data_IF_897504917947
#
_entry.id   IF_897504917947
#
_cell.length_a   1.000
_cell.length_b   1.000
_cell.length_c   1.000
_cell.angle_alpha   90.00
_cell.angle_beta   90.00
_cell.angle_gamma   90.00
#
_symmetry.space_group_name_H-M   'P 1'
#
loop_
_entity.id
_entity.type
_entity.pdbx_description
1 polymer ?
#
# COMPACT_ATOMS: atom_id res chain seq x y z
N UNK A 1 -11.15 11.75 13.89
CA UNK A 1 -10.27 11.64 13.02
C UNK A 1 -9.61 11.03 12.47
N UNK A 2 -9.05 9.72 13.54
CA UNK A 2 -7.97 9.01 13.13
C UNK A 2 -8.60 7.88 12.54
N UNK A 3 -9.43 7.50 11.89
CA UNK A 3 -9.81 6.13 11.66
C UNK A 3 -9.76 6.15 10.60
N UNK A 4 -9.88 6.96 9.55
CA UNK A 4 -9.44 7.02 8.50
C UNK A 4 -7.81 6.66 7.99
N UNK A 5 -7.12 7.40 8.60
CA UNK A 5 -5.98 7.04 8.53
C UNK A 5 -5.95 5.69 8.21
N UNK A 6 -6.24 5.11 9.71
CA UNK A 6 -6.31 3.50 9.41
C UNK A 6 -6.93 2.61 8.12
N UNK A 7 -7.97 3.30 7.42
CA UNK A 7 -8.29 3.24 6.17
C UNK A 7 -7.26 3.23 4.79
N UNK A 8 -7.01 3.97 4.89
CA UNK A 8 -5.76 4.76 4.28
C UNK A 8 -4.40 3.82 4.34
N UNK A 9 -3.92 3.39 5.24
CA UNK A 9 -2.93 2.95 5.53
C UNK A 9 -2.78 1.14 4.99
N UNK A 10 -4.12 0.83 5.57
CA UNK A 10 -4.40 -0.56 5.32
C UNK A 10 -4.77 -0.93 3.45
N UNK A 11 -4.66 0.15 2.52
CA UNK A 11 -5.24 -0.05 1.39
C UNK A 11 -3.65 0.11 0.96
N UNK A 12 -2.69 1.06 1.59
CA UNK A 12 -1.07 0.83 1.26
C UNK A 12 -0.98 -0.49 1.65
N UNK A 13 -0.95 -0.96 2.59
CA UNK A 13 -0.43 -2.26 3.37
C UNK A 13 -1.02 -3.68 2.71
N UNK A 14 -1.79 -3.22 2.05
CA UNK A 14 -2.56 -4.46 0.88
C UNK A 14 -1.90 -4.28 -0.36
N UNK A 15 -1.72 -3.53 -0.98
CA UNK A 15 -0.49 -3.32 -2.17
C UNK A 15 0.53 -3.77 -1.59
N UNK A 16 1.52 -3.45 -0.63
CA UNK A 16 2.78 -4.55 -0.15
C UNK A 16 2.11 -5.99 0.01
N UNK A 17 1.44 -6.55 0.43
CA UNK A 17 1.10 -7.87 0.32
C UNK A 17 0.99 -8.34 -1.05
N UNK A 18 0.26 -7.64 -1.80
CA UNK A 18 0.05 -8.48 -3.09
C UNK A 18 1.50 -7.86 -4.30
N UNK A 19 2.52 -7.03 -3.96
CA UNK A 19 3.35 -7.08 -4.48
C UNK A 19 4.15 -8.11 -3.23
N UNK A 20 4.00 -8.45 -2.22
CA UNK A 20 4.91 -9.64 -1.90
C UNK A 20 4.58 -10.84 -1.89
N UNK A 21 3.31 -11.25 -2.36
CA UNK A 21 3.02 -12.71 -3.02
C UNK A 21 3.66 -13.01 -4.40
N UNK A 22 3.88 -12.20 -5.17
CA UNK A 22 4.47 -12.28 -6.18
C UNK A 22 6.22 -12.19 -6.37
N UNK A 23 6.83 -11.00 -5.08
CA UNK A 23 8.11 -10.44 -4.75
C UNK A 23 8.27 -10.20 -3.58
N UNK A 24 8.96 -10.89 -2.67
CA UNK A 24 8.78 -10.71 -1.37
C UNK A 24 10.34 -10.20 -1.20
N UNK A 25 10.96 -9.92 -1.80
CA UNK A 25 12.11 -9.21 -1.72
C UNK A 25 11.92 -7.46 -2.34
N UNK A 26 11.52 -7.25 -3.53
CA UNK A 26 10.85 -5.56 -3.86
C UNK A 26 9.63 -5.46 -2.63
N UNK A 27 9.05 -5.88 -2.07
CA UNK A 27 7.78 -5.74 -1.38
C UNK A 27 8.85 -5.37 -0.03
N UNK A 28 9.97 -6.65 0.59
CA UNK A 28 10.67 -5.86 1.51
C UNK A 28 11.96 -4.49 1.40
N UNK A 29 12.03 -4.25 0.32
CA UNK A 29 12.89 -2.81 -0.34
C UNK A 29 12.11 -1.91 0.02
N UNK A 30 10.70 -2.17 -0.61
CA UNK A 30 9.55 -0.86 -0.49
C UNK A 30 9.26 -0.69 1.12
N UNK A 31 9.00 -1.56 1.66
CA UNK A 31 8.56 -1.27 3.37
C UNK A 31 10.06 -0.92 4.04
N UNK A 32 11.12 -1.24 3.43
CA UNK A 32 12.56 -0.28 4.12
C UNK A 32 12.22 0.96 3.59
N UNK A 33 12.02 1.32 2.40
CA UNK A 33 12.43 2.68 1.86
C UNK A 33 11.08 3.88 2.80
N UNK A 34 10.01 3.17 2.58
CA UNK A 34 9.23 3.91 3.46
C UNK A 34 9.45 4.19 4.72
N UNK A 35 9.92 3.14 6.23
CA UNK A 35 10.43 3.31 6.79
C UNK A 35 11.71 4.31 7.43
N UNK A 36 12.44 4.27 6.68
CA UNK A 36 13.73 5.60 6.14
C UNK A 36 13.23 6.71 5.91
N UNK A 37 12.35 6.94 5.07
CA UNK A 37 11.91 8.40 4.61
C UNK A 37 10.77 8.76 6.40
N UNK A 38 10.39 7.78 7.11
CA UNK A 38 9.38 8.47 8.07
C UNK A 38 8.74 9.69 7.60
N UNK A 39 8.68 10.79 8.61
CA UNK A 39 7.99 11.84 8.53
C UNK A 39 8.16 13.07 7.41
N UNK A 40 8.97 12.60 6.60
CA UNK A 40 9.74 14.23 5.93
C UNK A 40 9.21 14.30 4.59
N UNK A 41 8.07 13.25 4.58
CA UNK A 41 7.31 13.84 3.12
C UNK A 41 5.90 14.03 3.29
N UNK A 42 4.84 14.40 2.77
CA UNK A 42 3.35 13.83 3.12
C UNK A 42 2.93 12.68 2.65
N UNK A 43 1.94 12.06 3.00
CA UNK A 43 1.40 10.40 2.88
C UNK A 43 1.38 10.46 1.45
N UNK A 44 1.28 10.90 0.20
CA UNK A 44 1.24 10.57 -0.73
C UNK A 44 2.24 10.40 -1.45
N UNK A 45 3.08 11.69 -1.01
CA UNK A 45 4.64 11.58 -1.75
C UNK A 45 5.22 10.99 -1.56
N UNK A 46 5.18 10.11 0.19
CA UNK A 46 5.42 9.08 0.43
C UNK A 46 5.73 7.54 -0.05
N UNK A 47 4.16 7.45 -0.30
CA UNK A 47 3.66 6.28 -1.03
C UNK A 47 4.08 6.24 -2.66
N UNK A 48 3.76 7.42 -3.14
CA UNK A 48 4.60 7.09 -4.30
C UNK A 48 6.01 7.14 -4.83
N UNK A 49 6.47 7.49 -3.61
CA UNK A 49 8.66 7.57 -3.77
C UNK A 49 8.93 6.25 -3.20
N UNK A 50 7.49 5.38 -2.52
CA UNK A 50 8.30 3.81 -2.67
C UNK A 50 7.78 2.61 -3.48
N UNK A 51 6.92 3.61 -4.83
CA UNK A 51 6.76 2.56 -5.87
C UNK A 51 5.46 2.00 -5.26
N UNK A 52 4.37 2.73 -3.97
CA UNK A 52 2.87 2.72 -4.33
C UNK A 52 1.87 3.37 -5.20
N UNK A 53 0.60 3.07 -5.31
CA UNK A 53 0.08 3.69 -6.17
C UNK A 53 -0.83 4.32 -4.75
N UNK A 54 -1.12 6.11 -4.83
CA UNK A 54 -1.87 6.43 -4.34
C UNK A 54 -3.11 6.06 -3.73
N UNK A 55 -3.75 5.63 -2.22
CA UNK A 55 -4.76 5.02 -1.81
C UNK A 55 -6.35 6.24 -2.22
N UNK A 56 -5.82 7.28 -2.91
CA UNK A 56 -7.05 8.34 -3.05
C UNK A 56 -7.60 7.92 -4.68
N UNK A 57 -6.34 7.13 -5.39
CA UNK A 57 -7.02 6.66 -6.87
C UNK A 57 -7.77 5.76 -6.94
N UNK A 58 -9.13 5.88 -8.12
CA UNK A 58 -10.12 4.87 -8.48
C UNK A 58 -9.96 3.91 -8.42
N UNK A 59 -8.72 3.17 -9.36
CA UNK A 59 -8.78 2.38 -9.07
C UNK A 59 -7.37 1.28 -8.60
N UNK A 60 -6.79 2.06 -7.86
CA UNK A 60 -6.49 1.32 -6.68
C UNK A 60 -7.26 0.71 -5.87
N UNK A 61 -8.35 0.97 -5.08
CA UNK A 61 -9.22 0.46 -3.99
C UNK A 61 -9.82 -0.42 -4.88
N UNK A 62 -10.25 -0.79 -5.97
CA UNK A 62 -10.98 -1.58 -6.79
C UNK A 62 -10.15 -2.61 -7.12
N UNK A 63 -8.99 -2.26 -7.33
CA UNK A 63 -7.52 -3.96 -8.10
C UNK A 63 -7.60 -4.12 -6.63
N UNK A 64 -6.98 -3.90 -5.24
CA UNK A 64 -6.44 -4.32 -4.39
C UNK A 64 -8.01 -4.97 -3.81
N UNK A 65 -9.02 -4.73 -3.75
CA UNK A 65 -10.04 -4.99 -3.32
C UNK A 65 -10.73 -6.75 -3.97
N UNK A 66 -10.39 -6.59 -5.12
CA UNK A 66 -10.25 -7.62 -6.24
C UNK A 66 -9.37 -9.21 -5.81
N UNK A 67 -8.07 -8.63 -5.63
CA UNK A 67 -7.01 -9.35 -5.41
C UNK A 67 -7.07 -10.08 -3.77
N UNK A 68 -7.67 -9.38 -2.63
CA UNK A 68 -8.53 -9.65 -1.55
C UNK A 68 -9.14 -10.78 -1.96
N UNK A 69 -10.21 -10.18 -2.19
CA UNK A 69 -11.64 -11.06 -2.23
C UNK A 69 -11.11 -13.09 -2.81
N UNK A 70 -10.69 -12.68 -4.14
CA UNK A 70 -9.95 -13.74 -4.97
C UNK A 70 -9.02 -14.34 -3.95
N UNK A 71 -7.97 -13.82 -3.43
CA UNK A 71 -7.14 -14.54 -2.04
C UNK A 71 -7.89 -15.61 -1.27
N UNK A 72 -9.44 -15.00 -0.75
CA UNK A 72 -10.18 -15.65 0.54
C UNK A 72 -10.86 -16.19 -0.54
N UNK A 73 -11.17 -16.70 -1.59
CA UNK A 73 -12.17 -17.38 -2.58
C UNK A 73 -13.60 -16.74 -2.37
N UNK A 74 -13.74 -15.50 -2.45
CA UNK A 74 -15.19 -14.54 -1.74
C UNK A 74 -15.49 -14.52 -2.91
#
# INVERSE_FOLDING_TARGET
>A
FYYIDYCLAQVCALQIWSISRKNRKKAMTIYEHLCAAGGTRTLIDLVESAGLESPFSLDVMKKIAYQVCDYLDL
#
